data_IF_945977687565
#
_entry.id   IF_945977687565
#
_cell.length_a   1.000
_cell.length_b   1.000
_cell.length_c   1.000
_cell.angle_alpha   90.00
_cell.angle_beta   90.00
_cell.angle_gamma   90.00
#
_symmetry.space_group_name_H-M   'P 1'
#
loop_
_entity.id
_entity.type
_entity.pdbx_description
1 polymer ?
#
# COMPACT_ATOMS: atom_id res chain seq x y z
N UNK A 1 6.66 -35.95 -11.78
CA UNK A 1 5.46 -35.90 -10.77
C UNK A 1 5.74 -33.97 -10.75
N UNK A 2 5.98 -33.27 -11.13
CA UNK A 2 6.50 -31.66 -11.15
C UNK A 2 5.88 -30.91 -11.34
N UNK A 3 4.88 -31.39 -12.71
CA UNK A 3 3.93 -30.50 -13.26
C UNK A 3 2.29 -29.64 -12.50
N UNK A 4 2.20 -30.78 -11.92
CA UNK A 4 1.36 -30.45 -10.84
C UNK A 4 1.06 -29.53 -9.70
N UNK A 5 2.38 -29.33 -8.92
CA UNK A 5 2.41 -28.05 -8.14
C UNK A 5 2.71 -26.92 -8.75
N UNK A 6 3.41 -26.80 -9.81
CA UNK A 6 3.38 -25.82 -10.98
C UNK A 6 2.40 -25.22 -11.25
N UNK A 7 1.24 -25.67 -11.80
CA UNK A 7 -0.27 -25.54 -12.10
C UNK A 7 -1.16 -24.65 -11.01
N UNK A 8 -0.67 -25.67 -10.04
CA UNK A 8 -1.04 -25.14 -8.42
C UNK A 8 -1.27 -24.34 -8.06
N UNK A 9 0.11 -23.41 -8.07
CA UNK A 9 1.41 -22.10 -7.78
C UNK A 9 -0.11 -21.27 -8.61
N UNK A 10 0.28 -21.04 -10.00
CA UNK A 10 -0.56 -20.48 -11.12
C UNK A 10 -1.75 -19.95 -10.61
N UNK A 11 -2.81 -21.51 -10.67
CA UNK A 11 -4.20 -21.13 -10.09
C UNK A 11 -4.38 -20.13 -9.38
N UNK A 12 -3.81 -20.44 -7.95
CA UNK A 12 -3.66 -19.46 -6.84
C UNK A 12 -3.32 -18.17 -6.84
N UNK A 13 -2.01 -18.22 -7.57
CA UNK A 13 -1.58 -16.72 -7.79
C UNK A 13 -3.16 -16.06 -8.56
N UNK A 14 -3.34 -16.44 -9.40
CA UNK A 14 -4.08 -16.02 -10.64
C UNK A 14 -5.80 -15.75 -9.86
N UNK A 15 -5.84 -16.44 -9.01
CA UNK A 15 -7.44 -16.43 -7.93
C UNK A 15 -6.73 -15.19 -7.24
N UNK A 16 -5.52 -14.50 -6.92
CA UNK A 16 -5.59 -13.76 -5.72
C UNK A 16 -5.51 -12.32 -6.85
N UNK A 17 -4.80 -12.33 -7.83
CA UNK A 17 -4.71 -11.33 -8.96
C UNK A 17 -6.20 -10.87 -9.17
N UNK A 18 -7.13 -11.73 -9.22
CA UNK A 18 -8.77 -11.44 -9.72
C UNK A 18 -8.99 -10.80 -8.37
N UNK A 19 -8.88 -11.19 -7.08
CA UNK A 19 -9.72 -10.68 -6.35
C UNK A 19 -8.90 -9.37 -6.12
N UNK A 20 -7.49 -8.68 -6.21
CA UNK A 20 -7.50 -7.09 -6.44
C UNK A 20 -7.96 -6.15 -6.59
N UNK A 21 -8.54 -4.51 -6.12
CA UNK A 21 -9.41 -4.15 -6.68
C UNK A 21 -8.62 -3.60 -7.83
N UNK A 22 -9.95 -2.85 -8.65
CA UNK A 22 -9.28 -2.09 -9.45
C UNK A 22 -8.05 -1.11 -9.05
N UNK A 23 -7.42 -0.41 -9.73
CA UNK A 23 -6.79 0.34 -9.26
C UNK A 23 -7.13 1.84 -9.63
N UNK A 24 -7.07 2.74 -8.51
CA UNK A 24 -7.80 4.00 -9.09
C UNK A 24 -7.17 5.38 -9.55
N UNK A 25 -5.90 4.85 -9.89
CA UNK A 25 -5.66 5.87 -10.72
C UNK A 25 -4.58 5.00 -12.14
N UNK A 26 -5.15 4.53 -13.50
CA UNK A 26 -4.11 4.03 -14.51
C UNK A 26 -3.01 5.07 -14.71
N UNK A 27 -2.02 5.00 -14.46
CA UNK A 27 -0.27 5.64 -15.09
C UNK A 27 0.06 4.19 -15.78
N UNK A 28 -0.42 4.47 -17.75
CA UNK A 28 0.47 3.85 -18.58
C UNK A 28 -0.03 2.25 -18.66
N UNK A 29 0.38 1.53 -17.19
CA UNK A 29 0.00 0.04 -17.03
C UNK A 29 -0.43 0.55 -15.89
N UNK A 30 -1.64 -1.04 -15.61
CA UNK A 30 -1.80 -1.57 -14.52
C UNK A 30 -1.29 -2.75 -13.85
N UNK A 31 -0.82 -2.73 -12.55
CA UNK A 31 -0.17 -3.85 -12.33
C UNK A 31 -0.90 -4.99 -12.27
N UNK A 32 -2.53 -5.31 -12.33
CA UNK A 32 -3.19 -6.25 -12.08
C UNK A 32 -3.55 -6.86 -13.61
N UNK A 33 -3.80 -5.70 -13.85
CA UNK A 33 -3.60 -6.47 -15.80
C UNK A 33 -2.31 -6.89 -16.73
N UNK A 34 -1.24 -6.56 -16.12
CA UNK A 34 -0.34 -6.95 -16.74
C UNK A 34 -0.20 -8.13 -16.05
N UNK A 35 -0.09 -8.48 -14.80
CA UNK A 35 0.24 -9.57 -14.22
C UNK A 35 -0.61 -11.16 -14.21
N UNK A 36 -1.98 -10.37 -14.56
CA UNK A 36 -3.25 -10.92 -15.22
C UNK A 36 -3.00 -11.43 -16.54
N UNK A 37 -2.08 -10.96 -17.51
CA UNK A 37 -1.53 -11.14 -18.94
C UNK A 37 -0.49 -12.26 -18.50
N UNK A 38 0.49 -11.94 -18.06
CA UNK A 38 1.80 -12.68 -17.74
C UNK A 38 1.39 -14.13 -17.30
N UNK A 39 0.51 -14.09 -16.31
CA UNK A 39 0.38 -15.41 -15.87
C UNK A 39 -0.31 -16.49 -16.88
N UNK A 40 -1.47 -15.72 -17.57
CA UNK A 40 -2.19 -16.07 -18.61
C UNK A 40 -1.19 -16.94 -19.36
N UNK A 41 -0.48 -16.01 -20.16
CA UNK A 41 0.57 -15.83 -21.48
C UNK A 41 1.63 -17.15 -21.29
N UNK A 42 2.08 -17.10 -22.35
CA UNK A 42 3.35 -18.05 -22.71
C UNK A 42 4.67 -17.64 -21.64
N UNK A 43 5.07 -16.49 -21.29
CA UNK A 43 5.62 -15.98 -20.62
C UNK A 43 6.07 -16.44 -19.00
N UNK A 44 5.16 -17.25 -18.84
CA UNK A 44 4.98 -17.61 -17.37
C UNK A 44 5.59 -18.98 -17.57
N UNK A 45 5.89 -19.57 -18.69
CA UNK A 45 6.33 -21.09 -18.82
C UNK A 45 7.85 -20.87 -18.45
N UNK A 46 8.58 -20.14 -18.70
CA UNK A 46 9.99 -20.02 -18.21
C UNK A 46 10.45 -19.81 -16.94
N UNK A 47 9.63 -19.29 -16.46
CA UNK A 47 9.69 -18.81 -14.73
C UNK A 47 9.67 -20.52 -14.22
N UNK A 48 10.93 -20.54 -13.32
CA UNK A 48 11.04 -21.79 -12.60
C UNK A 48 10.22 -22.30 -11.42
N UNK A 49 10.04 -23.32 -11.00
CA UNK A 49 8.78 -23.70 -9.81
C UNK A 49 9.02 -22.51 -8.71
N UNK A 50 10.43 -22.80 -8.13
CA UNK A 50 10.69 -21.76 -7.29
C UNK A 50 10.65 -20.39 -7.48
N UNK A 51 10.61 -19.71 -8.34
CA UNK A 51 10.52 -18.50 -8.96
C UNK A 51 8.59 -18.19 -8.80
N UNK A 52 8.01 -19.22 -9.02
CA UNK A 52 6.65 -18.55 -9.02
C UNK A 52 6.18 -18.96 -7.54
N UNK A 53 6.63 -20.21 -6.70
CA UNK A 53 6.37 -19.78 -5.08
C UNK A 53 6.47 -18.80 -3.97
N UNK A 54 7.77 -18.32 -4.75
CA UNK A 54 8.55 -17.01 -4.52
C UNK A 54 7.67 -15.66 -4.95
N UNK A 55 6.94 -15.54 -5.97
CA UNK A 55 6.10 -14.46 -6.58
C UNK A 55 5.00 -14.62 -6.14
N UNK A 56 4.74 -16.19 -5.38
CA UNK A 56 3.16 -16.30 -4.55
C UNK A 56 3.14 -15.57 -3.26
N UNK A 57 3.95 -16.22 -3.22
CA UNK A 57 4.26 -15.48 -1.48
C UNK A 57 4.58 -14.32 -1.15
N UNK A 58 5.38 -13.38 -2.38
CA UNK A 58 5.61 -12.41 -2.18
C UNK A 58 3.85 -11.27 -2.59
N UNK A 59 3.14 -11.75 -3.75
CA UNK A 59 1.96 -11.30 -3.63
C UNK A 59 0.62 -11.43 -2.88
N UNK A 60 0.91 -12.48 -1.68
CA UNK A 60 0.00 -13.15 -0.76
C UNK A 60 0.09 -11.82 0.56
N UNK A 61 1.94 -11.64 0.87
CA UNK A 61 2.05 -11.26 1.98
C UNK A 61 1.27 -9.31 1.32
N UNK A 62 1.73 -8.78 0.28
CA UNK A 62 1.37 -7.66 -0.48
C UNK A 62 -0.51 -7.44 -0.27
N UNK A 63 -1.21 -8.40 -0.78
CA UNK A 63 -2.64 -8.62 -0.27
C UNK A 63 -3.04 -8.61 1.36
N UNK A 64 -2.39 -9.25 2.01
CA UNK A 64 -2.56 -9.12 2.98
C UNK A 64 -2.43 -7.86 4.25
N UNK A 65 -1.46 -7.12 3.59
CA UNK A 65 -1.42 -5.59 4.13
C UNK A 65 -0.48 -6.07 5.08
N UNK A 66 0.19 -6.51 5.32
CA UNK A 66 1.11 -7.31 6.66
C UNK A 66 1.85 -5.91 7.05
N UNK A 67 2.28 -4.83 6.12
CA UNK A 67 3.06 -3.89 6.62
C UNK A 67 2.49 -2.54 6.95
N UNK A 68 1.11 -2.37 6.67
CA UNK A 68 0.49 -1.27 6.58
C UNK A 68 -0.02 -1.66 7.99
N UNK A 69 -0.17 -2.97 8.49
CA UNK A 69 -0.97 -2.91 10.08
C UNK A 69 0.35 -3.34 10.77
N UNK A 70 1.79 -3.35 10.46
CA UNK A 70 2.73 -3.18 11.10
C UNK A 70 3.29 -1.57 11.61
N UNK A 71 2.89 -0.69 10.84
CA UNK A 71 3.11 0.57 10.98
C UNK A 71 1.58 1.60 11.31
N UNK A 72 0.69 1.08 11.92
CA UNK A 72 -0.46 1.76 12.01
C UNK A 72 -0.59 3.01 12.21
N UNK A 73 -0.95 3.91 12.16
CA UNK A 73 -1.02 5.19 12.28
C UNK A 73 -1.67 5.31 13.35
N UNK A 74 -1.87 5.33 14.40
CA UNK A 74 -2.26 5.37 15.65
C UNK A 74 -2.43 6.89 15.87
N UNK A 75 -3.60 6.96 17.72
CA UNK A 75 -3.41 8.18 17.82
C UNK A 75 -2.67 8.65 18.49
N UNK A 76 -1.97 7.90 18.71
CA UNK A 76 -0.37 8.55 19.47
C UNK A 76 0.83 8.79 18.65
N UNK A 77 1.07 8.55 17.13
CA UNK A 77 1.31 9.41 15.85
C UNK A 77 -0.14 10.94 15.13
N UNK A 78 -0.72 10.17 14.86
CA UNK A 78 -1.70 11.14 14.62
C UNK A 78 -1.80 12.86 15.60
N UNK A 79 -1.91 12.53 16.82
CA UNK A 79 -2.29 13.44 17.79
C UNK A 79 -1.18 13.45 19.06
N UNK A 80 0.27 13.97 18.78
CA UNK A 80 1.11 13.72 19.29
C UNK A 80 0.87 14.62 21.06
N UNK A 81 0.96 14.23 22.46
CA UNK A 81 0.90 14.67 23.76
C UNK A 81 1.01 15.58 23.74
N UNK A 82 1.64 16.36 23.23
CA UNK A 82 2.59 18.09 23.34
C UNK A 82 1.70 19.15 22.10
N UNK A 83 1.05 18.10 21.23
CA UNK A 83 0.61 19.25 20.57
C UNK A 83 -0.82 18.31 19.57
N UNK A 84 -2.20 17.80 20.22
CA UNK A 84 -2.99 16.80 19.46
C UNK A 84 -3.67 17.62 18.44
N UNK A 85 -3.51 19.02 17.81
CA UNK A 85 -3.85 19.37 16.72
C UNK A 85 -2.58 19.55 15.84
N UNK A 86 -1.76 19.20 16.04
CA UNK A 86 -0.49 19.61 15.00
C UNK A 86 -0.49 19.37 13.52
N UNK A 87 -1.59 18.02 13.34
CA UNK A 87 -1.48 17.44 11.94
C UNK A 87 -3.12 18.08 11.23
N UNK A 88 -3.81 18.29 12.18
CA UNK A 88 -5.24 19.43 11.83
C UNK A 88 -4.75 20.76 11.29
N UNK A 89 -3.94 21.54 11.99
CA UNK A 89 -3.34 22.60 11.44
C UNK A 89 -3.15 22.59 9.80
N UNK A 90 -1.39 21.95 9.78
CA UNK A 90 -0.93 21.46 8.70
C UNK A 90 -2.09 21.18 7.52
N UNK A 91 -2.60 20.28 7.51
CA UNK A 91 -4.02 20.67 7.05
C UNK A 91 -4.31 21.55 6.39
N UNK A 92 -5.08 22.15 7.14
CA UNK A 92 -5.56 22.92 7.42
C UNK A 92 -5.55 24.51 6.92
N UNK A 93 -3.96 24.62 7.39
CA UNK A 93 -2.88 25.62 6.12
C UNK A 93 -2.66 24.77 4.56
N UNK A 94 -2.85 24.15 4.58
CA UNK A 94 -2.28 23.65 3.18
C UNK A 94 -4.21 23.45 2.23
N UNK A 95 -5.05 23.11 3.33
CA UNK A 95 -6.17 23.67 2.24
C UNK A 95 -6.99 24.77 1.98
N UNK A 96 -5.89 25.99 2.59
CA UNK A 96 -5.94 27.46 3.01
C UNK A 96 -7.44 27.98 3.67
N UNK A 97 -7.93 27.02 4.15
CA UNK A 97 -8.81 27.40 5.68
C UNK A 97 -8.33 27.92 6.44
N UNK A 98 -7.41 27.93 6.97
CA UNK A 98 -6.74 28.75 8.23
C UNK A 98 -5.74 29.34 8.37
N UNK A 99 -5.39 30.60 8.11
CA UNK A 99 -3.63 31.19 7.93
C UNK A 99 -3.52 31.90 9.71
N UNK A 100 -2.84 30.43 9.96
CA UNK A 100 -1.91 31.01 11.56
C UNK A 100 -1.34 32.37 11.02
N UNK A 101 -1.29 33.34 11.73
CA UNK A 101 -0.40 34.54 11.60
C UNK A 101 0.85 34.48 12.46
N UNK A 102 2.35 34.75 12.31
CA UNK A 102 3.15 34.43 12.66
C UNK A 102 3.88 34.38 13.90
N UNK A 103 2.77 35.57 14.88
CA UNK A 103 2.82 35.28 16.09
C UNK A 103 2.22 34.31 17.28
N UNK A 104 0.41 33.45 16.20
CA UNK A 104 0.11 32.24 16.95
C UNK A 104 1.19 31.54 16.44
N UNK A 105 1.85 31.35 15.66
CA UNK A 105 3.08 29.90 15.58
C UNK A 105 3.71 29.76 16.65
N UNK A 106 4.38 31.42 16.77
CA UNK A 106 5.28 31.49 17.78
C UNK A 106 4.88 31.29 19.42
N UNK A 107 3.92 31.60 19.81
CA UNK A 107 3.01 30.90 20.85
C UNK A 107 2.92 29.68 20.99
N UNK A 108 2.28 28.86 20.17
CA UNK A 108 1.98 27.31 19.84
C UNK A 108 3.63 27.28 19.89
N UNK A 109 5.14 27.42 19.74
CA UNK A 109 6.16 26.28 19.65
C UNK A 109 6.40 26.87 20.85
N UNK A 110 6.18 28.05 22.29
CA UNK A 110 6.26 28.17 23.37
C UNK A 110 5.54 27.22 24.07
N UNK A 111 4.46 27.20 23.95
CA UNK A 111 3.18 27.16 24.79
C UNK A 111 2.62 25.34 24.71
N UNK A 112 2.74 25.29 23.36
CA UNK A 112 2.01 23.60 22.66
C UNK A 112 0.03 23.68 22.65
N UNK A 113 0.02 25.18 22.45
CA UNK A 113 -1.33 25.37 22.52
C UNK A 113 -1.29 26.92 21.96
#
# INVERSE_FOLDING_TARGET
MSGGVRTEIIEKTLSLLKSLPKERIKHYASFKDVQLQKYSGDAIKNVSEKELELQYIALRDLVNDKYKNYYKLDDKLLKPKGNPQYYDRILSELKGEKKETFGSAMRTVLFGK
#
